data_IF_949985053668
#
_entry.id   IF_949985053668
#
_cell.length_a   1.000
_cell.length_b   1.000
_cell.length_c   1.000
_cell.angle_alpha   90.00
_cell.angle_beta   90.00
_cell.angle_gamma   90.00
#
_symmetry.space_group_name_H-M   'P 1'
#
loop_
_entity.id
_entity.type
_entity.pdbx_description
1 polymer ?
#
# COMPACT_ATOMS: atom_id res chain seq x y z
N UNK A 1 3.96 10.48 20.28
CA UNK A 1 4.97 9.07 19.14
C UNK A 1 4.73 8.74 18.50
N UNK A 2 5.49 8.77 17.55
CA UNK A 2 5.52 8.67 15.78
C UNK A 2 6.30 7.71 15.33
N UNK A 3 5.67 6.49 14.90
CA UNK A 3 6.31 5.29 13.88
C UNK A 3 5.69 5.69 12.54
N UNK A 4 7.23 5.45 11.70
CA UNK A 4 7.17 5.82 10.42
C UNK A 4 7.19 4.47 9.39
N UNK A 5 5.88 3.75 9.19
CA UNK A 5 5.59 3.03 7.96
C UNK A 5 6.13 3.53 6.77
N UNK A 6 7.11 2.86 5.66
CA UNK A 6 7.39 2.64 4.50
C UNK A 6 6.93 1.20 3.87
N UNK A 7 6.42 1.78 2.83
CA UNK A 7 5.58 0.96 1.91
C UNK A 7 7.14 0.52 0.80
N UNK A 8 7.78 -0.36 1.10
CA UNK A 8 8.85 -0.77 0.91
C UNK A 8 8.92 -0.97 -0.97
N UNK A 9 8.15 -1.86 -1.02
CA UNK A 9 7.84 -2.03 -2.85
C UNK A 9 7.57 -0.64 -3.50
N UNK A 10 6.45 0.16 -3.01
CA UNK A 10 6.48 1.52 -3.66
C UNK A 10 7.80 2.51 -3.69
N UNK A 11 8.30 2.51 -2.44
CA UNK A 11 9.99 3.09 -2.45
C UNK A 11 10.78 2.51 -3.22
N UNK A 12 11.10 1.40 -3.63
CA UNK A 12 11.90 0.68 -4.42
C UNK A 12 11.79 1.03 -5.86
N UNK A 13 10.41 0.58 -6.52
CA UNK A 13 9.69 1.37 -7.50
C UNK A 13 10.00 2.73 -7.62
N UNK A 14 9.73 3.81 -6.74
CA UNK A 14 10.03 4.99 -6.81
C UNK A 14 11.24 5.52 -7.27
N UNK A 15 12.10 4.37 -6.71
CA UNK A 15 13.59 4.75 -6.51
C UNK A 15 14.14 4.00 -8.34
N UNK A 16 13.73 3.19 -8.61
CA UNK A 16 13.91 2.51 -9.42
C UNK A 16 13.75 3.54 -11.18
N UNK A 17 12.12 4.31 -11.14
CA UNK A 17 11.89 5.59 -11.96
C UNK A 17 12.93 7.00 -11.57
N UNK A 18 13.34 6.84 -10.51
CA UNK A 18 13.77 8.38 -9.73
C UNK A 18 15.12 8.54 -9.76
N UNK A 19 15.88 7.49 -9.82
CA UNK A 19 17.74 7.38 -9.53
C UNK A 19 18.16 7.29 -11.28
N UNK A 20 19.32 7.34 -11.52
CA UNK A 20 19.87 6.59 -12.71
C UNK A 20 20.03 5.15 -12.30
N UNK A 21 20.22 4.68 -13.47
CA UNK A 21 20.73 2.66 -13.56
C UNK A 21 21.85 3.03 -12.80
N UNK A 22 22.65 2.13 -12.34
CA UNK A 22 24.27 2.19 -11.51
C UNK A 22 24.23 0.51 -11.60
N UNK A 23 25.19 0.14 -12.06
CA UNK A 23 25.94 -1.75 -12.26
C UNK A 23 26.92 -1.71 -11.26
N UNK A 24 26.86 -2.46 -10.34
CA UNK A 24 27.63 -2.95 -9.45
C UNK A 24 28.82 -3.46 -9.91
N UNK A 25 30.00 -3.85 -8.71
CA UNK A 25 31.12 -4.69 -9.74
C UNK A 25 30.76 -5.63 -10.23
N UNK A 26 30.19 -6.48 -9.66
CA UNK A 26 29.77 -8.06 -10.13
C UNK A 26 28.62 -7.70 -11.30
N UNK A 27 28.62 -6.76 -11.90
CA UNK A 27 27.40 -6.54 -12.88
C UNK A 27 25.77 -6.38 -12.68
N UNK A 28 25.67 -5.97 -11.43
CA UNK A 28 24.13 -6.39 -10.73
C UNK A 28 23.67 -4.96 -10.61
N UNK A 29 22.27 -4.42 -11.53
CA UNK A 29 21.42 -3.63 -11.29
C UNK A 29 21.52 -3.40 -9.51
N UNK A 30 21.85 -1.91 -9.64
CA UNK A 30 21.48 -1.11 -8.14
C UNK A 30 21.16 0.47 -8.14
N UNK A 31 20.95 0.45 -9.03
CA UNK A 31 20.10 2.26 -8.93
C UNK A 31 19.02 2.17 -8.05
N UNK A 32 18.01 1.56 -8.07
CA UNK A 32 16.78 1.66 -7.45
C UNK A 32 17.01 1.62 -5.88
N UNK A 33 18.48 0.45 -5.56
CA UNK A 33 18.55 -0.04 -4.43
C UNK A 33 19.22 1.30 -3.57
N UNK A 34 20.23 2.06 -4.21
CA UNK A 34 21.21 3.09 -3.73
C UNK A 34 19.99 4.72 -3.50
N UNK A 35 18.79 4.47 -4.02
CA UNK A 35 17.98 5.75 -4.03
C UNK A 35 17.01 5.23 -2.69
N UNK A 36 16.76 4.21 -2.89
CA UNK A 36 16.12 3.41 -1.58
C UNK A 36 16.46 3.31 -0.41
N UNK A 37 18.38 3.15 -0.13
CA UNK A 37 19.05 3.48 0.90
C UNK A 37 19.32 4.89 1.57
N UNK A 38 19.04 5.59 0.07
CA UNK A 38 19.67 7.05 0.76
C UNK A 38 18.05 7.87 1.30
N UNK A 39 16.51 7.15 0.95
CA UNK A 39 15.39 6.95 1.48
C UNK A 39 15.80 6.79 2.90
N UNK A 40 15.96 5.52 3.29
CA UNK A 40 16.22 5.03 4.79
C UNK A 40 16.69 5.85 5.22
N UNK A 41 18.34 6.39 5.07
CA UNK A 41 18.67 6.97 5.95
C UNK A 41 18.71 7.95 6.54
N UNK A 42 17.55 8.88 5.62
CA UNK A 42 17.38 10.43 5.83
C UNK A 42 16.13 10.17 6.72
N UNK A 43 14.97 9.21 7.15
CA UNK A 43 13.96 8.59 7.84
C UNK A 43 14.48 8.09 8.98
N UNK A 44 15.92 7.50 8.92
CA UNK A 44 16.36 7.15 10.08
C UNK A 44 17.26 8.13 11.16
N UNK A 45 17.77 9.35 10.68
CA UNK A 45 17.78 10.79 11.12
C UNK A 45 16.63 11.56 11.94
N UNK A 46 15.46 11.03 11.38
CA UNK A 46 14.05 11.56 12.02
C UNK A 46 13.22 10.99 12.68
N UNK A 47 13.59 9.81 12.87
CA UNK A 47 12.37 8.87 13.07
C UNK A 47 12.93 7.52 14.31
N UNK A 48 12.68 7.86 15.50
CA UNK A 48 12.97 6.71 16.12
C UNK A 48 12.41 5.52 16.05
N UNK A 49 11.20 5.44 15.77
CA UNK A 49 10.47 3.99 15.26
C UNK A 49 10.16 4.31 13.84
N UNK A 50 10.60 3.01 13.28
CA UNK A 50 10.40 2.62 12.10
C UNK A 50 10.31 1.93 11.19
N UNK A 51 9.68 0.97 10.52
CA UNK A 51 10.01 -0.26 9.96
C UNK A 51 9.55 0.01 8.67
N UNK A 52 9.59 -1.08 7.48
CA UNK A 52 9.56 -1.53 5.62
C UNK A 52 8.49 -2.38 6.13
N UNK A 53 7.19 -2.28 5.08
CA UNK A 53 7.10 -3.46 4.81
C UNK A 53 7.02 -3.40 3.05
N UNK A 54 7.59 -4.99 3.13
CA UNK A 54 7.62 -5.54 1.39
C UNK A 54 6.70 -6.59 1.40
N UNK A 55 6.38 -6.83 -0.62
CA UNK A 55 5.86 -7.32 -0.66
C UNK A 55 7.19 -8.86 -0.83
N UNK A 56 7.51 -9.66 -0.52
CA UNK A 56 8.30 -10.80 -0.45
C UNK A 56 8.31 -11.80 -1.72
N UNK A 57 7.19 -11.83 -2.32
CA UNK A 57 6.94 -12.63 -3.11
C UNK A 57 6.01 -11.95 -4.25
N UNK A 58 5.86 -12.33 -5.37
CA UNK A 58 5.84 -11.99 -6.45
C UNK A 58 3.64 -11.72 -6.49
N UNK A 59 3.52 -13.05 -6.16
CA UNK A 59 1.99 -13.64 -5.13
C UNK A 59 1.26 -13.70 -4.29
N UNK A 60 0.46 -12.97 -3.92
CA UNK A 60 -0.59 -13.30 -2.98
C UNK A 60 -2.15 -13.91 -2.47
N UNK A 61 -2.21 -14.11 -1.45
CA UNK A 61 -3.54 -15.04 -1.54
C UNK A 61 -4.84 -14.58 -2.45
N UNK A 62 -4.36 -13.09 -3.29
CA UNK A 62 -5.05 -12.27 -3.94
C UNK A 62 -5.29 -13.05 -5.30
N UNK A 63 -3.82 -13.62 -5.84
CA UNK A 63 -4.06 -14.30 -6.53
C UNK A 63 -4.56 -15.62 -6.59
N UNK A 64 -4.79 -16.40 -5.97
CA UNK A 64 -5.76 -17.83 -5.81
C UNK A 64 -7.58 -17.14 -5.40
N UNK A 65 -7.57 -16.14 -5.30
CA UNK A 65 -8.99 -15.88 -5.36
C UNK A 65 -9.08 -15.05 -6.48
N UNK A 66 -8.53 -14.62 -7.36
CA UNK A 66 -8.93 -14.02 -8.79
C UNK A 66 -7.61 -14.09 -9.47
N UNK A 67 -7.77 -14.94 -10.84
CA UNK A 67 -7.08 -15.18 -12.32
C UNK A 67 -6.43 -13.74 -12.70
N UNK A 68 -7.17 -12.84 -12.62
CA UNK A 68 -7.47 -10.99 -13.16
C UNK A 68 -6.24 -10.41 -12.37
N UNK A 69 -6.06 -10.82 -10.87
CA UNK A 69 -5.28 -10.19 -9.98
C UNK A 69 -3.96 -9.72 -10.76
N UNK A 70 -3.55 -8.60 -10.40
CA UNK A 70 -2.08 -8.43 -10.89
C UNK A 70 -0.71 -9.46 -10.84
N UNK A 71 -0.40 -9.66 -11.99
CA UNK A 71 1.03 -10.42 -11.81
C UNK A 71 2.45 -9.68 -11.91
N UNK A 72 3.14 -10.61 -11.55
CA UNK A 72 4.75 -9.92 -11.57
C UNK A 72 5.13 -9.97 -12.71
N UNK A 73 4.32 -10.74 -14.12
CA UNK A 73 4.81 -11.13 -15.35
C UNK A 73 5.66 -9.78 -16.39
N UNK A 74 5.37 -8.50 -15.80
CA UNK A 74 5.43 -7.55 -16.74
C UNK A 74 6.50 -6.12 -16.23
N UNK A 75 7.16 -7.04 -14.67
CA UNK A 75 7.68 -6.22 -14.13
C UNK A 75 9.19 -6.50 -14.45
N UNK A 76 10.07 -5.42 -14.75
CA UNK A 76 11.42 -5.16 -15.23
C UNK A 76 12.48 -6.41 -13.70
N UNK A 77 13.42 -7.33 -14.70
CA UNK A 77 14.07 -8.40 -13.99
C UNK A 77 14.97 -6.80 -13.39
N UNK A 78 15.25 -5.65 -13.80
CA UNK A 78 16.65 -5.38 -13.06
C UNK A 78 16.23 -4.58 -11.47
N UNK A 79 14.60 -4.68 -11.35
CA UNK A 79 14.49 -4.27 -10.70
C UNK A 79 14.02 -5.35 -9.50
N UNK A 80 13.47 -6.29 -9.87
CA UNK A 80 13.02 -7.80 -9.26
C UNK A 80 14.07 -7.89 -8.54
N UNK A 81 15.44 -8.25 -9.17
CA UNK A 81 16.66 -8.44 -8.64
C UNK A 81 17.40 -7.75 -7.43
N UNK A 82 16.34 -6.24 -7.45
CA UNK A 82 16.92 -5.74 -6.02
C UNK A 82 15.95 -5.81 -4.79
N UNK A 83 15.23 -6.21 -5.04
CA UNK A 83 14.28 -6.91 -3.67
C UNK A 83 14.67 -7.32 -2.77
N UNK A 84 15.38 -8.36 -2.74
CA UNK A 84 16.47 -9.39 -1.51
C UNK A 84 17.37 -8.60 -1.26
N UNK A 85 18.22 -7.42 -1.79
CA UNK A 85 19.05 -6.63 -1.91
C UNK A 85 18.19 -5.46 -0.80
N UNK A 86 17.12 -4.96 -1.40
CA UNK A 86 16.53 -3.69 -0.01
C UNK A 86 15.83 -4.58 1.08
N UNK A 87 15.71 -5.76 1.29
CA UNK A 87 15.47 -6.78 2.51
C UNK A 87 16.53 -6.61 2.93
N UNK A 88 17.56 -7.04 2.22
CA UNK A 88 18.92 -7.44 3.22
C UNK A 88 19.46 -5.94 3.87
N UNK A 89 19.47 -5.07 3.11
CA UNK A 89 19.99 -3.50 3.16
C UNK A 89 18.95 -2.92 4.79
N UNK A 90 17.76 -3.49 4.47
CA UNK A 90 16.97 -2.62 5.67
C UNK A 90 16.93 -3.25 6.95
N UNK A 91 17.53 -4.60 6.86
CA UNK A 91 17.51 -5.59 8.40
C UNK A 91 19.04 -4.85 8.65
N UNK A 92 20.16 -4.66 7.75
CA UNK A 92 21.65 -4.29 8.07
C UNK A 92 21.64 -2.72 8.65
N UNK A 93 20.73 -1.55 7.95
CA UNK A 93 20.38 -0.53 8.34
C UNK A 93 19.83 -0.36 10.31
N UNK A 94 19.39 -1.70 10.67
CA UNK A 94 18.94 -1.94 11.43
C UNK A 94 17.28 -1.63 11.87
N UNK A 95 17.02 -1.48 10.82
CA UNK A 95 15.19 -0.93 10.85
C UNK A 95 14.73 -2.33 10.28
N UNK A 96 13.19 -2.34 11.09
CA UNK A 96 12.45 -3.33 11.70
C UNK A 96 11.99 -3.91 9.79
N UNK A 97 12.09 -4.95 9.51
CA UNK A 97 11.26 -5.56 8.07
C UNK A 97 10.07 -6.21 8.66
N UNK A 98 8.89 -5.95 7.72
CA UNK A 98 8.28 -6.96 7.81
C UNK A 98 7.72 -7.10 5.99
N UNK A 99 8.45 -8.81 6.01
CA UNK A 99 8.35 -9.05 4.89
C UNK A 99 6.87 -10.44 4.23
N UNK A 100 6.95 -9.33 3.97
CA UNK A 100 4.84 -10.62 3.24
C UNK A 100 5.23 -11.41 2.05
N UNK A 101 4.75 -12.60 2.58
CA UNK A 101 4.96 -13.99 1.41
C UNK A 101 3.45 -14.52 0.53
N UNK A 102 2.56 -14.41 2.20
CA UNK A 102 1.37 -14.66 1.50
C UNK A 102 0.30 -13.34 1.04
N UNK A 103 0.60 -12.43 1.93
CA UNK A 103 0.43 -11.27 1.80
C UNK A 103 0.93 -10.14 1.32
N UNK A 104 0.51 -8.85 0.99
CA UNK A 104 1.35 -7.83 0.27
C UNK A 104 1.59 -6.70 1.26
N UNK A 105 2.42 -6.06 1.27
CA UNK A 105 3.27 -4.51 1.72
C UNK A 105 2.09 -3.97 2.59
N UNK A 106 1.23 -3.73 2.17
CA UNK A 106 0.03 -3.20 2.42
C UNK A 106 -0.78 -3.86 3.69
N UNK A 107 -0.77 -4.92 3.54
CA UNK A 107 -1.40 -6.06 4.61
C UNK A 107 -0.99 -5.57 5.90
N UNK A 108 0.69 -5.85 5.54
CA UNK A 108 1.56 -5.88 6.55
C UNK A 108 1.18 -4.09 7.20
N UNK A 109 1.06 -3.13 6.47
CA UNK A 109 1.31 -1.76 6.75
C UNK A 109 0.01 -1.40 7.90
N UNK A 110 -1.41 -2.20 6.68
CA UNK A 110 -2.90 -1.99 7.50
C UNK A 110 -2.85 -2.54 8.73
N UNK A 111 -1.86 -3.80 9.07
CA UNK A 111 -2.07 -4.61 10.35
C UNK A 111 -1.15 -3.52 11.08
N UNK A 112 -0.20 -3.20 11.08
CA UNK A 112 0.74 -1.78 11.79
C UNK A 112 -0.58 -0.92 12.31
N UNK A 113 -1.42 -0.59 11.49
CA UNK A 113 -2.23 0.08 11.61
C UNK A 113 -3.14 0.06 12.72
N UNK A 114 -3.72 -1.22 12.49
CA UNK A 114 -4.81 -1.32 13.08
C UNK A 114 -4.18 -2.02 14.74
N UNK A 115 -3.01 -2.35 14.80
CA UNK A 115 -2.28 -2.83 16.02
C UNK A 115 -2.16 -1.77 16.96
N UNK A 116 -1.90 -0.66 16.68
CA UNK A 116 -1.77 0.66 17.11
C UNK A 116 -2.70 1.70 17.23
N UNK A 117 -3.97 1.45 16.71
CA UNK A 117 -5.12 2.29 16.97
C UNK A 117 -5.98 2.60 17.92
N UNK A 118 -5.68 1.97 18.64
CA UNK A 118 -5.89 2.48 20.20
C UNK A 118 -5.10 2.79 21.32
N UNK A 119 -4.13 3.13 20.96
CA UNK A 119 -2.49 3.55 21.71
C UNK A 119 -2.16 5.07 21.00
N UNK A 120 -1.63 5.68 22.07
CA UNK A 120 -1.08 6.93 21.77
C UNK A 120 0.16 7.18 20.91
N UNK A 121 -0.06 6.68 19.49
CA UNK A 121 1.33 6.83 18.45
C UNK A 121 0.57 7.14 17.44
N UNK A 122 1.13 8.38 16.80
CA UNK A 122 0.90 9.04 15.61
C UNK A 122 1.76 7.36 14.24
N UNK A 123 0.68 7.29 13.19
CA UNK A 123 1.48 6.45 12.80
C UNK A 123 1.32 7.36 10.96
N UNK A 124 2.76 7.77 10.62
CA UNK A 124 3.25 8.42 9.03
C UNK A 124 3.10 6.67 8.31
N UNK A 125 2.10 6.52 7.11
CA UNK A 125 2.79 5.37 5.95
C UNK A 125 3.11 6.07 5.06
N UNK A 126 4.43 6.13 4.86
CA UNK A 126 5.29 6.49 3.63
C UNK A 126 5.15 6.07 2.12
N UNK A 127 3.86 6.15 1.50
CA UNK A 127 3.33 5.70 0.36
C UNK A 127 2.31 6.83 -0.31
N UNK A 128 2.02 6.75 -1.80
CA UNK A 128 0.87 7.38 -2.45
C UNK A 128 0.16 6.51 -3.05
N UNK A 129 -0.21 5.19 -2.61
CA UNK A 129 -1.00 4.10 -3.12
C UNK A 129 -1.98 4.44 -2.22
N UNK A 130 -2.86 4.35 -3.30
CA UNK A 130 -4.74 4.73 -2.45
C UNK A 130 -5.05 3.53 -2.07
N UNK A 131 -5.15 2.81 -2.01
CA UNK A 131 -5.59 1.41 -1.52
C UNK A 131 -4.78 1.96 0.28
N UNK A 132 -3.88 1.80 0.58
CA UNK A 132 -3.20 2.33 1.74
C UNK A 132 -4.13 3.63 2.61
N UNK A 133 -5.04 4.29 1.97
CA UNK A 133 -5.75 5.24 1.99
C UNK A 133 -6.58 4.87 3.35
N UNK A 134 -7.18 3.55 2.86
CA UNK A 134 -8.24 2.65 3.86
C UNK A 134 -7.93 3.16 5.15
N UNK A 135 -6.55 2.79 5.74
CA UNK A 135 -5.87 3.14 6.93
C UNK A 135 -5.81 4.16 7.38
N UNK A 136 -6.48 5.37 6.81
CA UNK A 136 -6.00 6.84 7.54
C UNK A 136 -7.22 6.57 8.57
N UNK A 137 -6.92 7.41 9.47
CA UNK A 137 -7.73 7.64 10.94
C UNK A 137 -7.62 9.07 11.23
N UNK A 138 -8.20 9.77 11.34
CA UNK A 138 -8.16 11.61 11.70
C UNK A 138 -6.78 11.95 11.49
N UNK A 139 -6.05 12.57 13.05
CA UNK A 139 -4.28 12.55 13.12
C UNK A 139 -3.83 11.37 13.42
N UNK A 140 -4.36 10.38 13.57
CA UNK A 140 -3.27 9.25 13.97
C UNK A 140 -2.78 8.69 13.07
N UNK A 141 -3.74 8.49 12.06
CA UNK A 141 -2.71 7.63 10.84
C UNK A 141 -3.37 8.53 9.43
N UNK A 142 -1.93 9.08 9.42
CA UNK A 142 -1.60 9.51 7.70
C UNK A 142 -0.76 8.88 6.72
N UNK A 143 -1.43 9.51 5.69
CA UNK A 143 -0.02 9.18 4.58
C UNK A 143 0.84 10.23 4.41
N UNK A 144 2.13 10.08 3.78
CA UNK A 144 3.04 10.98 3.42
C UNK A 144 3.50 10.80 2.10
N UNK A 145 3.62 11.74 1.60
CA UNK A 145 4.17 11.72 0.43
C UNK A 145 5.62 12.22 0.32
N UNK A 146 6.63 10.99 -0.39
CA UNK A 146 7.69 12.12 -0.65
C UNK A 146 7.87 12.79 -1.92
N UNK A 147 7.16 12.28 -2.77
CA UNK A 147 7.27 13.25 -4.23
C UNK A 147 6.83 14.62 -3.95
N UNK A 148 5.70 14.78 -2.87
CA UNK A 148 4.69 16.16 -3.16
C UNK A 148 5.36 16.55 -1.67
N UNK A 149 5.61 16.09 -0.87
CA UNK A 149 6.05 16.53 0.40
C UNK A 149 4.81 16.87 1.24
N UNK A 150 3.63 15.88 1.23
CA UNK A 150 2.44 16.58 1.94
C UNK A 150 2.18 15.49 2.13
N UNK A 151 0.99 15.44 3.71
CA UNK A 151 0.22 14.85 4.46
C UNK A 151 -1.24 14.33 3.82
N UNK A 152 -1.47 13.75 3.56
CA UNK A 152 -3.01 13.23 3.45
C UNK A 152 -3.70 12.75 4.32
N UNK A 153 -4.49 12.93 5.13
CA UNK A 153 -5.36 12.85 6.03
C UNK A 153 -6.64 12.63 5.69
N UNK A 154 -8.10 12.14 6.81
CA UNK A 154 -9.41 12.21 6.28
C UNK A 154 -9.90 12.96 5.12
N UNK A 155 -9.30 14.37 5.38
CA UNK A 155 -10.12 15.41 4.46
C UNK A 155 -9.17 15.16 3.14
N UNK A 156 -8.06 14.93 2.90
CA UNK A 156 -7.05 14.94 2.03
C UNK A 156 -8.09 13.89 0.71
N UNK A 157 -8.30 12.88 2.02
CA UNK A 157 -9.59 11.62 0.88
C UNK A 157 -10.55 12.32 0.71
N UNK A 158 -11.27 12.83 1.52
CA UNK A 158 -12.90 13.63 0.78
C UNK A 158 -12.88 14.59 -0.49
N UNK A 159 -11.20 15.17 -0.02
CA UNK A 159 -10.83 16.59 -1.20
C UNK A 159 -10.85 15.58 -2.63
N UNK A 160 -10.03 14.19 -2.67
CA UNK A 160 -9.84 13.46 -3.58
C UNK A 160 -10.97 12.81 -4.13
N UNK A 161 -11.43 12.09 -3.61
CA UNK A 161 -12.71 11.27 -3.81
C UNK A 161 -14.02 11.28 -3.28
N UNK A 162 -14.48 12.09 -2.21
CA UNK A 162 -15.84 12.68 -2.28
C UNK A 162 -16.35 12.00 -1.24
N UNK A 163 -15.63 10.92 -0.34
CA UNK A 163 -15.77 9.51 0.44
C UNK A 163 -14.91 9.42 1.55
N UNK A 164 -15.35 8.99 2.79
CA UNK A 164 -14.67 8.77 3.81
C UNK A 164 -13.02 7.39 3.41
N UNK A 165 -11.82 7.93 4.25
CA UNK A 165 -11.49 6.47 4.29
C UNK A 165 -11.80 5.36 4.43
N UNK A 166 -12.41 5.14 5.38
CA UNK A 166 -13.38 3.79 5.22
C UNK A 166 -13.81 2.62 4.43
N UNK A 167 -13.91 4.12 3.31
CA UNK A 167 -15.26 3.68 2.03
C UNK A 167 -14.37 3.60 0.46
N UNK A 168 -12.99 3.51 0.56
CA UNK A 168 -12.03 3.21 -0.22
C UNK A 168 -11.68 1.82 -0.78
N UNK A 169 -12.15 0.97 -0.38
CA UNK A 169 -12.32 -0.35 -0.52
C UNK A 169 -13.45 -0.79 -1.81
N UNK A 170 -14.57 -0.34 -0.91
CA UNK A 170 -16.36 -0.34 -1.58
C UNK A 170 -16.10 0.62 -2.88
N UNK A 171 -15.58 1.77 -2.84
CA UNK A 171 -14.91 2.65 -4.13
C UNK A 171 -14.27 1.57 -5.50
N UNK A 172 -13.28 0.98 -4.57
CA UNK A 172 -12.16 0.72 -5.85
C UNK A 172 -13.02 -0.95 -6.34
N UNK A 173 -13.81 -1.49 -5.49
CA UNK A 173 -14.60 -2.58 -5.65
C UNK A 173 -15.50 -2.27 -6.91
N UNK A 174 -15.84 -1.19 -6.94
CA UNK A 174 -17.00 -0.02 -7.45
C UNK A 174 -16.30 0.22 -9.06
N UNK A 175 -15.30 1.15 -9.20
CA UNK A 175 -14.63 2.11 -9.62
C UNK A 175 -13.83 0.99 -10.50
N UNK A 176 -12.82 0.18 -10.11
CA UNK A 176 -12.22 -1.10 -10.39
C UNK A 176 -10.70 -0.26 -10.44
N UNK A 177 -9.86 -1.20 -9.96
CA UNK A 177 -8.50 -0.30 -10.15
C UNK A 177 -7.22 -1.55 -11.32
N UNK A 178 -7.10 -0.67 -11.98
CA UNK A 178 -6.32 -1.07 -13.12
C UNK A 178 -4.70 -1.56 -13.14
N UNK A 179 -4.60 -0.97 -11.81
CA UNK A 179 -3.14 -1.59 -11.21
C UNK A 179 -3.03 -2.78 -10.94
N UNK A 180 -3.72 -3.19 -10.42
CA UNK A 180 -4.19 -4.05 -9.43
C UNK A 180 -5.10 -5.36 -10.41
N UNK A 181 -5.27 -4.87 -11.74
CA UNK A 181 -6.29 -5.87 -12.66
C UNK A 181 -7.40 -6.12 -12.48
N UNK A 182 -8.21 -5.22 -11.32
CA UNK A 182 -9.10 -5.15 -11.03
C UNK A 182 -10.50 -4.30 -11.68
N UNK A 183 -11.40 -5.46 -12.70
CA UNK A 183 -12.55 -4.27 -13.69
C UNK A 183 -12.71 -3.12 -13.21
N UNK A 184 -13.87 -3.17 -11.86
CA UNK A 184 -14.86 -2.44 -11.31
C UNK A 184 -16.19 -3.10 -12.12
N UNK A 185 -17.58 -2.49 -11.60
CA UNK A 185 -18.01 -2.87 -12.04
C UNK A 185 -19.12 -1.79 -13.31
N UNK A 186 -19.24 -2.58 -14.97
CA UNK A 186 -19.49 -2.46 -15.86
C UNK A 186 -20.16 -0.90 -15.37
N UNK A 187 -19.52 0.30 -16.24
CA UNK A 187 -20.51 1.47 -16.27
C UNK A 187 -20.94 2.38 -14.87
N UNK A 188 -20.22 2.14 -14.22
CA UNK A 188 -20.24 2.41 -13.01
C UNK A 188 -18.63 3.06 -12.59
N UNK A 189 -18.75 4.36 -13.04
CA UNK A 189 -17.48 5.24 -13.04
C UNK A 189 -17.24 5.90 -11.49
N UNK A 190 -16.45 6.70 -11.44
CA UNK A 190 -16.25 7.31 -10.21
C UNK A 190 -17.03 8.40 -9.41
N UNK A 191 -17.74 9.18 -10.28
CA UNK A 191 -18.68 9.80 -9.89
C UNK A 191 -20.69 9.26 -9.53
N UNK A 192 -20.89 8.20 -10.02
CA UNK A 192 -21.65 7.38 -9.60
C UNK A 192 -21.42 6.44 -8.22
N UNK A 193 -20.36 5.98 -7.85
CA UNK A 193 -19.85 5.10 -6.76
C UNK A 193 -19.56 6.35 -5.62
N UNK A 194 -19.05 7.64 -6.03
CA UNK A 194 -18.72 8.31 -4.66
C UNK A 194 -20.20 8.66 -3.98
N UNK A 195 -21.45 9.50 -5.39
CA UNK A 195 -22.70 9.44 -4.91
C UNK A 195 -23.48 8.52 -3.94
N UNK A 196 -23.36 7.05 -4.67
CA UNK A 196 -23.57 5.80 -4.09
C UNK A 196 -22.94 5.81 -2.20
N UNK A 197 -22.00 5.67 -2.48
CA UNK A 197 -21.25 5.52 -0.91
C UNK A 197 -21.27 7.15 -0.36
N UNK A 198 -21.71 8.12 -0.76
CA UNK A 198 -22.07 9.13 0.25
C UNK A 198 -23.24 8.95 0.79
N UNK A 199 -24.61 8.27 -0.17
CA UNK A 199 -25.81 8.38 0.57
C UNK A 199 -26.21 6.78 0.89
N UNK A 200 -25.09 6.05 0.98
CA UNK A 200 -25.23 4.63 1.31
C UNK A 200 -24.32 3.82 2.17
N UNK A 201 -23.14 4.74 2.68
CA UNK A 201 -22.10 4.62 3.01
C UNK A 201 -21.20 3.11 2.53
N UNK A 202 -21.87 2.06 2.15
CA UNK A 202 -21.25 1.19 1.77
C UNK A 202 -21.96 -0.09 1.12
N UNK A 203 -21.17 -0.83 0.48
CA UNK A 203 -21.86 -1.75 -0.93
C UNK A 203 -23.48 -2.40 0.01
N UNK A 204 -23.16 -2.93 0.73
CA UNK A 204 -24.40 -3.84 1.50
C UNK A 204 -25.32 -3.02 1.92
N UNK A 205 -25.68 -2.07 2.13
CA UNK A 205 -26.84 -0.39 2.08
C UNK A 205 -27.08 -0.17 0.78
N UNK A 206 -26.09 -0.11 -0.12
CA UNK A 206 -26.06 0.31 -1.84
C UNK A 206 -27.07 -0.78 -1.95
N UNK A 207 -26.80 -2.23 -1.84
CA UNK A 207 -28.06 -3.65 -2.65
C UNK A 207 -28.96 -3.43 -1.76
N UNK A 208 -28.76 -3.25 -0.43
CA UNK A 208 -30.23 -2.78 0.37
C UNK A 208 -30.94 -2.36 -0.17
N UNK A 209 -30.52 -1.07 -1.02
CA UNK A 209 -31.52 0.06 -1.18
C UNK A 209 -31.47 0.27 -2.55
N UNK A 210 -31.08 -0.36 -3.51
CA UNK A 210 -31.31 -1.05 -4.62
C UNK A 210 -32.71 -0.73 -5.41
N UNK A 211 -33.57 -0.46 -4.91
CA UNK A 211 -34.87 0.07 -5.39
C UNK A 211 -35.45 1.26 -4.66
N UNK A 212 -34.74 2.04 -4.13
CA UNK A 212 -34.69 3.89 -3.88
C UNK A 212 -33.49 4.52 -4.74
N UNK A 213 -32.72 3.87 -5.11
CA UNK A 213 -31.88 4.79 -5.93
C UNK A 213 -31.98 4.60 -6.98
N UNK A 214 -31.86 3.66 -7.50
CA UNK A 214 -32.27 3.25 -9.26
C UNK A 214 -33.01 4.06 -9.90
N UNK A 215 -34.11 4.78 -9.56
CA UNK A 215 -35.37 5.49 -9.80
C UNK A 215 -34.46 6.98 -9.44
N UNK A 216 -33.66 7.41 -8.98
CA UNK A 216 -33.25 8.74 -8.55
C UNK A 216 -31.74 9.18 -8.82
N UNK A 217 -31.06 8.19 -9.67
CA UNK A 217 -30.01 8.27 -10.39
C UNK A 217 -30.00 8.36 -11.81
N UNK A 218 -29.19 9.09 -12.05
CA UNK A 218 -28.92 9.05 -13.80
C UNK A 218 -28.51 7.83 -14.30
N UNK A 219 -29.33 6.76 -14.78
CA UNK A 219 -28.94 5.55 -15.93
C UNK A 219 -29.13 5.05 -14.56
N UNK A 220 -29.82 4.88 -13.18
CA UNK A 220 -29.79 4.05 -12.35
C UNK A 220 -30.61 2.47 -12.27
N UNK A 221 -31.53 2.72 -13.22
CA UNK A 221 -32.04 0.93 -13.43
C UNK A 221 -30.36 0.07 -14.05
N UNK A 222 -30.24 0.86 -15.53
CA UNK A 222 -28.83 -0.26 -15.54
C UNK A 222 -27.49 -0.20 -14.35
N UNK A 223 -26.98 0.59 -13.77
CA UNK A 223 -26.59 0.30 -12.81
C UNK A 223 -26.75 -0.46 -11.39
N UNK A 224 -28.07 -0.43 -11.61
CA UNK A 224 -28.74 -1.89 -10.43
C UNK A 224 -28.92 -3.06 -11.02
N UNK A 225 -29.36 -2.87 -12.67
CA UNK A 225 -29.13 -4.34 -13.25
C UNK A 225 -27.49 -4.70 -13.33
N UNK A 226 -26.52 -3.94 -13.44
CA UNK A 226 -25.27 -4.62 -13.57
C UNK A 226 -24.89 -4.73 -11.87
N UNK A 227 -24.87 -4.10 -11.14
CA UNK A 227 -24.77 -4.70 -9.90
C UNK A 227 -25.24 -5.90 -9.00
N UNK A 228 -26.61 -6.12 -9.68
CA UNK A 228 -27.38 -7.21 -9.13
C UNK A 228 -27.30 -8.92 -9.88
N UNK A 229 -26.69 -8.10 -11.20
CA UNK A 229 -26.33 -9.39 -11.73
C UNK A 229 -24.50 -10.05 -11.75
N UNK A 230 -23.95 -8.74 -11.14
CA UNK A 230 -22.42 -9.34 -10.84
C UNK A 230 -22.60 -9.58 -9.31
N UNK A 231 -23.50 -9.96 -8.63
CA UNK A 231 -23.09 -9.38 -7.33
C UNK A 231 -21.69 -9.81 -6.48
N UNK A 232 -22.06 -11.65 -6.74
CA UNK A 232 -21.02 -12.15 -6.31
C UNK A 232 -18.99 -11.90 -6.56
N UNK A 233 -19.30 -11.14 -8.09
CA UNK A 233 -18.40 -10.37 -8.45
C UNK A 233 -17.62 -9.03 -7.86
N UNK A 234 -19.04 -8.44 -7.48
CA UNK A 234 -18.55 -7.67 -6.60
C UNK A 234 -17.97 -7.47 -5.32
N UNK A 235 -18.96 -8.77 -4.67
CA UNK A 235 -18.15 -9.10 -3.35
C UNK A 235 -16.68 -9.25 -3.27
N UNK A 236 -16.17 -10.14 -4.50
CA UNK A 236 -14.90 -10.66 -4.43
C UNK A 236 -13.91 -9.50 -5.06
N UNK A 237 -14.42 -8.57 -5.48
CA UNK A 237 -13.87 -7.05 -5.84
C UNK A 237 -13.56 -6.21 -4.32
N UNK A 238 -14.45 -6.39 -3.75
CA UNK A 238 -14.51 -5.96 -2.22
C UNK A 238 -13.50 -6.63 -1.03
N UNK A 239 -13.53 -7.94 -1.57
CA UNK A 239 -12.42 -8.56 -1.02
C UNK A 239 -10.94 -8.34 -1.42
N UNK A 240 -10.83 -8.36 -2.39
CA UNK A 240 -9.94 -8.25 -2.61
C UNK A 240 -8.85 -6.58 -2.89
N UNK A 241 -9.88 -5.27 -2.58
CA UNK A 241 -9.48 -4.08 -2.42
C UNK A 241 -9.09 -4.05 -0.82
N UNK A 242 -9.84 -4.47 0.23
CA UNK A 242 -9.94 -4.91 1.05
C UNK A 242 -8.67 -5.27 1.90
N UNK A 243 -7.79 -4.71 2.27
CA UNK A 243 -6.75 -5.27 3.32
C UNK A 243 -6.91 -5.74 4.30
N UNK A 244 -5.89 -7.07 4.53
CA UNK A 244 -6.27 -7.67 5.92
C UNK A 244 -5.54 -6.81 6.75
N UNK A 245 -6.09 -6.72 8.13
CA UNK A 245 -5.45 -6.03 9.00
C UNK A 245 -5.24 -7.31 10.16
N UNK A 246 -4.94 -8.50 10.12
CA UNK A 246 -4.64 -9.29 11.37
C UNK A 246 -3.25 -10.14 10.86
N UNK A 247 -2.39 -9.68 9.86
CA UNK A 247 -1.48 -10.47 9.49
C UNK A 247 -0.47 -10.14 10.92
N UNK A 248 0.11 -11.39 11.35
CA UNK A 248 0.87 -11.26 12.43
C UNK A 248 2.63 -9.95 12.21
N UNK A 249 2.33 -8.78 13.01
CA UNK A 249 3.49 -7.91 12.82
C UNK A 249 3.95 -7.73 14.39
N UNK A 250 4.95 -7.09 14.41
CA UNK A 250 5.66 -6.81 16.41
C UNK A 250 4.57 -6.42 16.53
N UNK A 251 4.01 -6.52 17.86
CA UNK A 251 3.27 -5.70 18.84
C UNK A 251 3.90 -4.86 20.19
N UNK A 252 5.07 -4.51 20.14
CA UNK A 252 5.19 -3.76 21.16
C UNK A 252 5.98 -2.46 20.02
N UNK A 253 5.91 -1.31 20.42
CA UNK A 253 6.72 -0.28 19.46
C UNK A 253 8.17 -0.05 20.05
N UNK A 254 8.33 -0.72 20.92
CA UNK A 254 10.30 -0.97 21.31
C UNK A 254 10.20 -2.18 19.65
N UNK A 255 9.75 -2.67 19.37
CA UNK A 255 10.37 -3.66 18.26
C UNK A 255 10.07 -3.07 16.68
N UNK A 256 9.93 -1.68 16.87
CA UNK A 256 9.59 -0.72 15.71
C UNK A 256 10.63 0.40 16.15
N UNK A 257 11.59 0.43 17.16
CA UNK A 257 12.66 0.83 17.30
C UNK A 257 14.01 0.45 16.70
N UNK A 258 14.86 1.67 16.01
CA UNK A 258 15.90 1.11 15.41
C UNK A 258 17.17 0.46 16.30
N UNK A 259 17.29 -0.21 15.62
CA UNK A 259 18.85 -1.51 15.94
C UNK A 259 19.86 -0.96 15.81
N UNK A 260 20.53 -1.42 16.63
CA UNK A 260 22.41 -0.83 16.26
C UNK A 260 22.59 -1.72 14.84
N UNK A 261 23.50 -0.62 14.18
CA UNK A 261 24.37 -0.86 13.09
C UNK A 261 25.38 -1.93 13.10
N UNK A 262 25.46 -3.17 12.25
CA UNK A 262 26.57 -4.12 12.27
C UNK A 262 27.28 -3.23 11.06
N UNK A 263 28.02 -2.73 11.92
CA UNK A 263 28.80 -1.60 10.54
C UNK A 263 29.78 -2.51 9.43
N UNK A 264 30.26 -3.86 10.09
CA UNK A 264 31.37 -4.52 9.93
C UNK A 264 30.12 -5.24 7.92
N UNK A 265 29.17 -5.70 9.02
CA UNK A 265 28.01 -6.43 7.61
C UNK A 265 27.91 -5.38 6.55
N UNK A 266 27.55 -4.17 6.87
CA UNK A 266 27.02 -3.32 6.43
C UNK A 266 27.97 -2.41 5.38
N UNK A 267 29.37 -2.46 5.89
CA UNK A 267 30.44 -2.44 5.00
C UNK A 267 30.77 -2.93 3.91
N UNK A 268 30.52 -4.59 4.62
CA UNK A 268 31.13 -5.40 3.28
C UNK A 268 29.82 -5.60 2.06
N UNK A 269 28.69 -5.25 2.62
CA UNK A 269 27.41 -5.40 1.65
C UNK A 269 27.80 -4.50 0.75
N UNK A 270 28.21 -3.00 1.36
CA UNK A 270 28.39 -1.67 0.90
C UNK A 270 29.33 -1.96 -0.50
N UNK A 271 30.65 -2.02 -0.11
CA UNK A 271 31.73 -3.17 -0.65
C UNK A 271 31.32 -3.91 -1.98
N UNK A 272 30.72 -4.70 -1.89
CA UNK A 272 30.16 -5.92 -2.66
C UNK A 272 29.22 -5.59 -4.10
N UNK A 273 28.51 -4.64 -3.59
CA UNK A 273 27.54 -3.61 -4.54
C UNK A 273 28.09 -2.56 -4.99
N UNK A 274 29.34 -1.78 -4.28
CA UNK A 274 29.68 -0.65 -4.99
C UNK A 274 28.75 0.70 -4.54
N UNK A 275 27.92 0.27 -3.21
CA UNK A 275 27.33 1.55 -2.46
C UNK A 275 27.65 2.50 -1.79
N UNK A 276 27.83 3.60 -1.73
CA UNK A 276 28.49 4.32 -0.32
C UNK A 276 26.96 4.58 0.77
N UNK A 277 27.17 3.70 1.48
CA UNK A 277 26.35 3.41 2.45
C UNK A 277 27.03 4.01 3.94
#
# INVERSE_FOLDING_TARGET
>A
MDLYVVDGTYELFRSHFGYPSRVSPDGTEVGALKGYITHLKSLKKQYKYLCVSFDSTIESFRNELYDGYKSGNDIDPDILNQFPLAEEVTKLLGITLLSMRKYEADDGIASVCEQFKDKNIKIIIGSLDKDLMQCIEADKVVMYSTRYKTFTNNKGVEEKFGILPSQIPDFLALTGDSSDGIPGMKGIGQKTATLLLQKYENIDLILKNVNVWKKNIRGGERHAETISNNFELLKLFKELTTLKKSVNVPKDIEDYQLKEVNETKLNNFSEKYGLNI
#
